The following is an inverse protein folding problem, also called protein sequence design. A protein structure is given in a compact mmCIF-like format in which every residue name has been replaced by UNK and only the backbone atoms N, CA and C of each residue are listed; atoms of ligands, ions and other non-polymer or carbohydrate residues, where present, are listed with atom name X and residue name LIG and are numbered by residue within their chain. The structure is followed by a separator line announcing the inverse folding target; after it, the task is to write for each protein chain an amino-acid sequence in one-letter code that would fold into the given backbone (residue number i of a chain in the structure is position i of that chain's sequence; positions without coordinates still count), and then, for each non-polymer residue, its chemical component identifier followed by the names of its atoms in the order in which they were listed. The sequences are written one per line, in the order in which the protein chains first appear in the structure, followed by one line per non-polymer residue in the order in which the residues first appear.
data_IF_478218906863
#
_entry.id   IF_478218906863
#
_cell.length_a   1.000
_cell.length_b   1.000
_cell.length_c   1.000
_cell.angle_alpha   90.00
_cell.angle_beta   90.00
_cell.angle_gamma   90.00
#
_symmetry.space_group_name_H-M   'P 1'
#
loop_
_entity.id
_entity.type
_entity.pdbx_description
1 polymer ?
2 polymer ?
3 non-polymer ?
4 non-polymer ?
#
# COMPACT_ATOMS: atom_id res chain seq x y z
N UNK A 1 -2.91 -29.22 -11.62
CA UNK A 1 -3.61 -29.04 -12.91
C UNK A 1 -5.06 -29.53 -12.88
N UNK A 2 -5.26 -30.85 -12.96
CA UNK A 2 -6.60 -31.40 -13.05
C UNK A 2 -7.40 -31.28 -11.75
N UNK A 3 -6.81 -31.65 -10.61
CA UNK A 3 -7.42 -31.45 -9.30
C UNK A 3 -7.54 -29.96 -8.99
N UNK A 4 -6.44 -29.23 -9.17
CA UNK A 4 -6.40 -27.79 -8.95
C UNK A 4 -7.47 -27.00 -9.70
N UNK A 5 -7.78 -27.41 -10.92
CA UNK A 5 -8.78 -26.72 -11.74
C UNK A 5 -10.23 -27.03 -11.34
N UNK A 6 -10.40 -28.05 -10.49
CA UNK A 6 -11.72 -28.62 -10.22
C UNK A 6 -12.24 -28.35 -8.81
N UNK A 7 -11.34 -28.35 -7.83
CA UNK A 7 -11.74 -28.27 -6.42
C UNK A 7 -12.00 -26.86 -5.93
N UNK A 8 -13.17 -26.68 -5.32
CA UNK A 8 -13.48 -25.48 -4.55
C UNK A 8 -13.10 -25.74 -3.11
N UNK A 9 -12.76 -24.68 -2.39
CA UNK A 9 -12.32 -24.82 -1.00
C UNK A 9 -13.43 -25.25 -0.03
N UNK A 10 -14.70 -25.12 -0.45
CA UNK A 10 -15.82 -25.65 0.34
C UNK A 10 -15.83 -27.19 0.42
N UNK A 11 -15.04 -27.85 -0.44
CA UNK A 11 -14.94 -29.31 -0.47
C UNK A 11 -13.71 -29.87 0.24
N UNK A 12 -12.75 -29.01 0.55
CA UNK A 12 -11.50 -29.42 1.19
C UNK A 12 -11.57 -29.63 2.71
N UNK A 13 -12.67 -29.22 3.35
CA UNK A 13 -12.73 -29.19 4.82
C UNK A 13 -12.82 -30.56 5.46
N UNK A 14 -13.71 -31.40 4.96
CA UNK A 14 -13.78 -32.79 5.41
C UNK A 14 -12.46 -33.50 5.18
N UNK A 15 -11.73 -33.04 4.16
CA UNK A 15 -10.45 -33.61 3.80
C UNK A 15 -9.34 -33.13 4.74
N UNK A 16 -9.37 -31.85 5.12
CA UNK A 16 -8.39 -31.31 6.07
C UNK A 16 -8.56 -31.83 7.50
N UNK A 17 -9.73 -32.37 7.84
CA UNK A 17 -9.94 -33.05 9.12
C UNK A 17 -9.07 -34.29 9.27
N UNK A 18 -9.00 -35.08 8.20
CA UNK A 18 -8.15 -36.26 8.15
C UNK A 18 -6.66 -35.89 8.06
N UNK A 19 -6.35 -34.76 7.42
CA UNK A 19 -4.98 -34.27 7.28
C UNK A 19 -4.86 -32.80 7.74
N UNK A 20 -4.89 -32.56 9.07
CA UNK A 20 -4.72 -31.19 9.57
C UNK A 20 -3.30 -30.66 9.39
N UNK A 21 -2.34 -31.58 9.28
CA UNK A 21 -0.93 -31.25 9.04
C UNK A 21 -0.69 -30.46 7.74
N UNK A 22 -1.53 -30.71 6.73
CA UNK A 22 -1.37 -30.09 5.43
C UNK A 22 -2.15 -28.77 5.25
N UNK A 23 -2.94 -28.40 6.26
CA UNK A 23 -3.74 -27.17 6.20
C UNK A 23 -2.87 -25.92 6.14
N UNK A 24 -1.93 -25.83 7.08
CA UNK A 24 -0.97 -24.72 7.11
C UNK A 24 -0.20 -24.67 5.79
N UNK A 25 0.29 -25.82 5.37
CA UNK A 25 0.99 -25.97 4.09
C UNK A 25 0.16 -25.37 2.95
N UNK A 26 -1.12 -25.73 2.88
CA UNK A 26 -2.04 -25.18 1.89
C UNK A 26 -2.16 -23.65 2.01
N UNK A 27 -2.35 -23.18 3.23
CA UNK A 27 -2.58 -21.76 3.48
C UNK A 27 -1.40 -20.89 3.04
N UNK A 28 -0.21 -21.24 3.52
CA UNK A 28 1.01 -20.51 3.16
C UNK A 28 1.26 -20.43 1.65
N UNK A 29 0.99 -21.53 0.97
CA UNK A 29 1.23 -21.70 -0.47
C UNK A 29 0.62 -20.61 -1.35
N UNK A 30 -0.55 -20.11 -0.96
CA UNK A 30 -1.29 -19.13 -1.78
C UNK A 30 -0.74 -17.72 -1.57
N UNK A 31 0.41 -17.44 -2.19
CA UNK A 31 1.07 -16.15 -2.04
C UNK A 31 1.30 -15.40 -3.36
N UNK A 32 0.90 -15.98 -4.49
CA UNK A 32 1.01 -15.30 -5.79
C UNK A 32 -0.24 -14.46 -6.02
N UNK A 33 -0.11 -13.14 -5.86
CA UNK A 33 -1.24 -12.22 -5.97
C UNK A 33 -1.77 -12.12 -7.39
N UNK A 34 -3.09 -11.96 -7.51
CA UNK A 34 -3.76 -11.77 -8.80
C UNK A 34 -4.51 -10.44 -8.83
N UNK A 35 -4.91 -9.93 -7.65
CA UNK A 35 -5.65 -8.68 -7.54
C UNK A 35 -4.80 -7.63 -6.81
N UNK A 36 -5.34 -6.41 -6.70
CA UNK A 36 -4.65 -5.29 -6.06
C UNK A 36 -4.19 -4.22 -7.02
N UNK A 37 -4.66 -4.28 -8.27
CA UNK A 37 -4.37 -3.26 -9.28
C UNK A 37 -5.63 -2.50 -9.66
N UNK A 38 -5.46 -1.21 -9.99
CA UNK A 38 -6.54 -0.37 -10.49
C UNK A 38 -5.96 0.77 -11.33
N UNK A 39 -6.75 1.25 -12.28
CA UNK A 39 -6.33 2.34 -13.15
C UNK A 39 -6.32 3.68 -12.42
N UNK A 40 -5.49 4.59 -12.91
CA UNK A 40 -5.40 5.94 -12.35
C UNK A 40 -5.69 6.95 -13.45
N UNK A 41 -6.49 7.96 -13.14
CA UNK A 41 -6.85 8.98 -14.13
C UNK A 41 -6.01 10.23 -13.96
N UNK A 42 -5.37 10.66 -15.04
CA UNK A 42 -4.46 11.80 -15.02
C UNK A 42 -5.20 13.12 -15.25
N UNK A 43 -4.69 14.21 -14.67
CA UNK A 43 -3.52 14.30 -13.79
C UNK A 43 -3.80 13.74 -12.41
N UNK A 44 -2.92 12.86 -11.93
CA UNK A 44 -3.14 12.14 -10.68
C UNK A 44 -2.55 12.91 -9.49
N UNK A 45 -3.41 13.63 -8.77
CA UNK A 45 -2.97 14.34 -7.57
C UNK A 45 -2.75 13.36 -6.42
N UNK A 46 -1.69 13.61 -5.67
CA UNK A 46 -1.25 12.67 -4.63
C UNK A 46 -2.04 12.73 -3.32
N UNK A 47 -3.05 13.59 -3.22
CA UNK A 47 -4.06 13.45 -2.16
C UNK A 47 -5.02 12.31 -2.50
N UNK A 48 -5.19 12.03 -3.80
CA UNK A 48 -5.98 10.88 -4.27
C UNK A 48 -5.23 9.56 -4.07
N UNK A 49 -3.93 9.61 -3.84
CA UNK A 49 -3.12 8.41 -3.62
C UNK A 49 -3.64 7.55 -2.47
N UNK A 50 -3.85 6.28 -2.78
CA UNK A 50 -4.34 5.31 -1.82
C UNK A 50 -3.16 4.84 -0.96
N UNK A 51 -3.35 4.79 0.34
CA UNK A 51 -2.28 4.45 1.28
C UNK A 51 -1.69 3.06 0.99
N UNK A 52 -0.38 2.95 1.12
CA UNK A 52 0.37 1.70 0.90
C UNK A 52 0.17 1.09 -0.49
N UNK A 53 0.39 1.92 -1.50
CA UNK A 53 0.16 1.55 -2.89
C UNK A 53 1.23 2.18 -3.79
N UNK A 54 2.00 1.34 -4.48
CA UNK A 54 2.99 1.81 -5.46
C UNK A 54 2.29 2.24 -6.73
N UNK A 55 2.92 3.09 -7.51
CA UNK A 55 2.41 3.45 -8.84
C UNK A 55 3.27 2.78 -9.92
N UNK A 56 2.61 2.36 -11.00
CA UNK A 56 3.27 1.71 -12.13
C UNK A 56 2.81 2.34 -13.42
N UNK A 57 3.69 3.15 -14.01
CA UNK A 57 3.46 3.75 -15.30
C UNK A 57 4.21 2.92 -16.33
N UNK A 58 3.50 2.53 -17.38
CA UNK A 58 4.07 1.70 -18.44
C UNK A 58 3.14 1.69 -19.65
N UNK A 59 3.63 1.21 -20.81
CA UNK A 59 2.75 1.01 -21.96
C UNK A 59 1.57 0.05 -21.68
N UNK A 60 1.76 -0.85 -20.72
CA UNK A 60 0.72 -1.82 -20.34
C UNK A 60 -0.24 -1.29 -19.28
N UNK A 61 -0.17 0.02 -19.03
CA UNK A 61 -1.17 0.70 -18.23
C UNK A 61 -0.57 1.57 -17.13
N UNK A 62 -1.15 2.75 -16.97
CA UNK A 62 -0.88 3.59 -15.81
C UNK A 62 -1.79 3.09 -14.70
N UNK A 63 -1.22 2.42 -13.70
CA UNK A 63 -2.01 1.75 -12.67
C UNK A 63 -1.36 1.79 -11.29
N UNK A 64 -2.19 1.89 -10.26
CA UNK A 64 -1.74 1.82 -8.88
C UNK A 64 -1.81 0.36 -8.41
N UNK A 65 -0.81 -0.07 -7.65
CA UNK A 65 -0.68 -1.47 -7.26
C UNK A 65 -0.38 -1.57 -5.77
N UNK A 66 -1.06 -2.49 -5.10
CA UNK A 66 -0.88 -2.72 -3.67
C UNK A 66 0.54 -3.23 -3.39
N UNK A 67 1.05 -2.96 -2.20
CA UNK A 67 2.44 -3.29 -1.86
C UNK A 67 2.70 -4.80 -1.76
N UNK A 68 1.74 -5.55 -1.23
CA UNK A 68 1.87 -7.01 -1.14
C UNK A 68 1.87 -7.64 -2.54
N UNK A 69 1.04 -7.09 -3.42
CA UNK A 69 0.93 -7.55 -4.80
C UNK A 69 2.09 -7.09 -5.69
N UNK A 70 2.81 -6.05 -5.28
CA UNK A 70 3.90 -5.50 -6.08
C UNK A 70 5.10 -6.44 -6.16
N UNK A 71 5.48 -6.81 -7.38
CA UNK A 71 6.61 -7.70 -7.64
C UNK A 71 7.84 -6.97 -8.23
N UNK A 72 7.64 -5.75 -8.71
CA UNK A 72 8.76 -4.93 -9.20
C UNK A 72 9.65 -4.46 -8.04
N UNK A 73 9.04 -4.28 -6.86
CA UNK A 73 9.77 -3.86 -5.66
C UNK A 73 10.67 -4.96 -5.12
N UNK A 74 11.58 -4.58 -4.23
CA UNK A 74 12.61 -5.47 -3.70
C UNK A 74 12.58 -5.50 -2.17
N UNK A 75 12.05 -6.59 -1.61
CA UNK A 75 11.79 -6.71 -0.17
C UNK A 75 13.00 -6.37 0.71
N UNK A 76 14.18 -6.81 0.31
CA UNK A 76 15.41 -6.57 1.08
C UNK A 76 15.81 -5.10 1.18
N UNK A 77 15.58 -4.33 0.13
CA UNK A 77 16.09 -2.95 0.05
C UNK A 77 15.39 -1.97 0.98
N UNK A 78 16.18 -1.06 1.54
CA UNK A 78 15.69 -0.02 2.44
C UNK A 78 15.81 1.34 1.76
N UNK A 79 14.69 2.03 1.61
CA UNK A 79 14.66 3.38 1.04
C UNK A 79 14.64 4.41 2.17
N UNK A 80 15.30 5.57 1.95
CA UNK A 80 15.42 6.59 3.00
C UNK A 80 14.09 7.22 3.38
N UNK A 81 14.09 7.94 4.49
CA UNK A 81 12.92 8.65 4.99
C UNK A 81 12.99 10.14 4.68
N UNK A 82 11.88 10.83 4.93
CA UNK A 82 11.85 12.27 4.81
C UNK A 82 12.83 12.92 5.78
N UNK A 83 13.05 12.24 6.91
CA UNK A 83 14.04 12.66 7.90
C UNK A 83 15.45 12.50 7.37
N UNK A 84 15.74 11.38 6.73
CA UNK A 84 17.04 11.21 6.06
C UNK A 84 17.22 12.29 4.99
N UNK A 85 16.13 12.60 4.28
CA UNK A 85 16.11 13.60 3.25
C UNK A 85 16.42 14.98 3.81
N UNK A 86 15.88 15.26 5.01
CA UNK A 86 16.18 16.51 5.71
C UNK A 86 17.65 16.58 6.08
N UNK A 87 18.16 15.52 6.69
CA UNK A 87 19.58 15.43 7.00
C UNK A 87 20.43 15.69 5.75
N UNK A 88 20.02 15.14 4.61
CA UNK A 88 20.71 15.34 3.34
C UNK A 88 20.65 16.83 2.92
N UNK A 89 19.46 17.44 3.06
CA UNK A 89 19.29 18.87 2.84
C UNK A 89 20.25 19.69 3.69
N UNK A 90 20.35 19.32 4.97
CA UNK A 90 21.28 19.96 5.89
C UNK A 90 22.73 19.82 5.44
N UNK A 91 23.10 18.64 4.94
CA UNK A 91 24.48 18.39 4.48
C UNK A 91 24.75 18.59 2.96
N UNK A 92 23.86 19.31 2.26
CA UNK A 92 24.02 19.60 0.83
C UNK A 92 25.42 19.91 0.36
N UNK A 93 26.10 20.81 1.07
CA UNK A 93 27.39 21.32 0.64
C UNK A 93 28.49 20.26 0.73
N UNK A 94 28.20 19.14 1.39
CA UNK A 94 29.11 18.01 1.44
C UNK A 94 28.85 17.00 0.32
N UNK A 95 27.79 17.19 -0.45
CA UNK A 95 27.37 16.21 -1.47
C UNK A 95 26.96 16.85 -2.79
N UNK A 96 27.66 17.91 -3.16
CA UNK A 96 27.33 18.71 -4.34
C UNK A 96 27.36 17.88 -5.62
N UNK A 97 28.42 17.09 -5.82
CA UNK A 97 28.55 16.24 -7.00
C UNK A 97 27.49 15.12 -7.01
N UNK A 98 27.30 14.45 -5.88
CA UNK A 98 26.22 13.46 -5.77
C UNK A 98 24.91 14.04 -6.29
N UNK A 99 24.57 15.23 -5.82
CA UNK A 99 23.32 15.91 -6.17
C UNK A 99 23.47 16.90 -7.34
N UNK A 100 24.52 16.75 -8.14
CA UNK A 100 24.75 17.60 -9.33
C UNK A 100 23.46 17.83 -10.12
N UNK A 101 22.75 16.72 -10.32
CA UNK A 101 21.55 16.65 -11.13
C UNK A 101 20.46 17.62 -10.64
N UNK A 102 20.35 17.73 -9.32
CA UNK A 102 19.39 18.63 -8.67
C UNK A 102 19.73 20.08 -8.93
N UNK A 103 21.02 20.41 -8.88
CA UNK A 103 21.47 21.79 -9.05
C UNK A 103 21.34 22.27 -10.50
N UNK A 104 21.57 21.38 -11.48
CA UNK A 104 21.34 21.70 -12.89
C UNK A 104 19.94 22.29 -13.12
N UNK A 105 18.96 21.77 -12.41
CA UNK A 105 17.57 22.21 -12.54
C UNK A 105 17.34 23.70 -12.31
N UNK A 106 18.24 24.34 -11.56
CA UNK A 106 18.16 25.78 -11.32
C UNK A 106 18.58 26.61 -12.54
N UNK A 107 19.30 25.98 -13.47
CA UNK A 107 19.81 26.63 -14.68
C UNK A 107 20.66 27.85 -14.35
N UNK A 108 21.63 27.63 -13.46
CA UNK A 108 22.58 28.66 -13.01
C UNK A 108 21.95 29.95 -12.44
N UNK A 109 20.71 29.87 -11.98
CA UNK A 109 20.05 30.99 -11.30
C UNK A 109 20.31 30.90 -9.81
N UNK A 110 20.84 31.98 -9.23
CA UNK A 110 21.13 32.03 -7.80
C UNK A 110 19.91 32.47 -6.98
N UNK A 111 18.93 33.07 -7.63
CA UNK A 111 17.69 33.44 -6.95
C UNK A 111 16.86 32.20 -6.63
N UNK A 112 16.65 31.36 -7.65
CA UNK A 112 15.94 30.09 -7.47
C UNK A 112 16.65 29.22 -6.44
N UNK A 113 17.97 29.34 -6.40
CA UNK A 113 18.79 28.61 -5.44
C UNK A 113 18.59 29.11 -4.00
N UNK A 114 18.62 30.43 -3.83
CA UNK A 114 18.36 31.04 -2.52
C UNK A 114 16.98 30.66 -1.98
N UNK A 115 16.00 30.54 -2.86
CA UNK A 115 14.66 30.09 -2.47
C UNK A 115 14.69 28.65 -1.96
N UNK A 116 15.52 27.81 -2.57
CA UNK A 116 15.62 26.41 -2.18
C UNK A 116 16.14 26.26 -0.74
N UNK A 117 17.04 27.15 -0.33
CA UNK A 117 17.63 27.10 1.01
C UNK A 117 16.66 27.58 2.09
N UNK A 118 15.57 28.24 1.68
CA UNK A 118 14.43 28.52 2.57
C UNK A 118 13.31 27.46 2.52
N UNK A 119 13.35 26.53 1.55
CA UNK A 119 12.28 25.55 1.31
C UNK A 119 12.82 24.11 1.22
N UNK A 120 13.11 23.49 2.36
CA UNK A 120 13.67 22.15 2.35
C UNK A 120 12.90 21.06 1.56
N UNK A 121 11.55 21.10 1.56
CA UNK A 121 10.84 19.97 0.92
C UNK A 121 11.11 19.79 -0.58
N UNK A 122 11.64 20.84 -1.19
CA UNK A 122 12.07 20.80 -2.59
C UNK A 122 13.25 19.85 -2.75
N UNK A 123 14.35 20.13 -2.07
CA UNK A 123 15.46 19.17 -2.01
C UNK A 123 14.97 17.78 -1.54
N UNK A 124 14.20 17.75 -0.44
CA UNK A 124 13.76 16.47 0.14
C UNK A 124 13.07 15.59 -0.88
N UNK A 125 12.10 16.17 -1.59
CA UNK A 125 11.31 15.42 -2.56
C UNK A 125 12.19 14.92 -3.69
N UNK A 126 13.09 15.77 -4.18
CA UNK A 126 14.05 15.31 -5.19
C UNK A 126 14.84 14.15 -4.63
N UNK A 127 15.50 14.38 -3.51
CA UNK A 127 16.32 13.35 -2.86
C UNK A 127 15.55 12.05 -2.77
N UNK A 128 14.29 12.11 -2.34
CA UNK A 128 13.47 10.91 -2.14
C UNK A 128 13.14 10.21 -3.45
N UNK A 129 12.81 10.97 -4.49
CA UNK A 129 12.52 10.39 -5.78
C UNK A 129 13.77 9.78 -6.41
N UNK A 130 14.89 10.50 -6.29
CA UNK A 130 16.15 10.08 -6.89
C UNK A 130 16.62 8.73 -6.36
N UNK A 131 16.47 8.54 -5.04
CA UNK A 131 16.82 7.28 -4.40
C UNK A 131 16.02 6.10 -4.97
N UNK A 132 14.75 6.36 -5.30
CA UNK A 132 13.90 5.36 -5.94
C UNK A 132 14.26 5.19 -7.42
N UNK A 133 14.44 6.31 -8.13
CA UNK A 133 14.73 6.30 -9.56
C UNK A 133 15.79 7.33 -9.90
N UNK A 134 17.01 6.88 -10.12
CA UNK A 134 18.15 7.76 -10.42
C UNK A 134 18.01 8.52 -11.75
N UNK A 135 17.21 8.01 -12.68
CA UNK A 135 17.13 8.56 -14.04
C UNK A 135 16.04 9.63 -14.19
N UNK A 136 16.13 10.66 -13.35
CA UNK A 136 15.16 11.75 -13.30
C UNK A 136 15.85 13.09 -13.52
N UNK A 137 15.07 14.08 -13.93
CA UNK A 137 15.61 15.39 -14.24
C UNK A 137 14.67 16.41 -13.64
N UNK A 138 15.16 17.20 -12.67
CA UNK A 138 14.32 18.23 -12.08
C UNK A 138 14.47 19.57 -12.78
N UNK A 139 13.38 20.33 -12.81
CA UNK A 139 13.38 21.70 -13.32
C UNK A 139 12.69 22.59 -12.29
N UNK A 140 13.37 23.65 -11.89
CA UNK A 140 12.92 24.56 -10.85
C UNK A 140 12.40 25.85 -11.48
N UNK A 141 11.26 26.34 -10.99
CA UNK A 141 10.75 27.66 -11.34
C UNK A 141 10.04 28.28 -10.14
N UNK A 142 10.00 29.62 -10.12
CA UNK A 142 9.46 30.38 -8.99
C UNK A 142 8.27 31.23 -9.39
N UNK A 143 7.32 31.38 -8.46
CA UNK A 143 6.17 32.26 -8.65
C UNK A 143 5.78 32.88 -7.31
N UNK A 144 5.74 34.22 -7.27
CA UNK A 144 5.45 34.98 -6.05
C UNK A 144 6.41 34.63 -4.91
N UNK A 145 7.69 34.50 -5.26
CA UNK A 145 8.73 34.15 -4.29
C UNK A 145 8.66 32.75 -3.72
N UNK A 146 7.95 31.85 -4.41
CA UNK A 146 7.81 30.46 -3.98
C UNK A 146 8.35 29.51 -5.05
N UNK A 147 9.29 28.66 -4.65
CA UNK A 147 9.88 27.65 -5.51
C UNK A 147 8.95 26.44 -5.76
N UNK A 148 8.80 26.10 -7.04
CA UNK A 148 8.06 24.93 -7.47
C UNK A 148 9.05 24.03 -8.22
N UNK A 149 8.65 22.79 -8.49
CA UNK A 149 9.54 21.84 -9.15
C UNK A 149 8.77 20.89 -10.04
N UNK A 150 9.38 20.54 -11.17
CA UNK A 150 8.87 19.49 -12.05
C UNK A 150 9.98 18.47 -12.20
N UNK A 151 9.64 17.20 -11.99
CA UNK A 151 10.62 16.11 -12.06
C UNK A 151 10.23 15.20 -13.22
N UNK A 152 11.05 15.23 -14.27
CA UNK A 152 10.84 14.39 -15.45
C UNK A 152 11.55 13.06 -15.27
N UNK A 153 10.85 11.97 -15.58
CA UNK A 153 11.47 10.65 -15.63
C UNK A 153 11.97 10.38 -17.05
N UNK A 154 13.25 10.07 -17.16
CA UNK A 154 13.90 9.85 -18.46
C UNK A 154 13.30 8.67 -19.22
N UNK A 155 13.03 7.59 -18.50
CA UNK A 155 12.47 6.37 -19.09
C UNK A 155 10.94 6.44 -19.21
N UNK A 156 10.37 5.68 -20.16
CA UNK A 156 8.92 5.64 -20.31
C UNK A 156 8.24 4.72 -19.29
N UNK A 157 8.88 3.59 -18.97
CA UNK A 157 8.39 2.71 -17.93
C UNK A 157 8.93 3.20 -16.59
N UNK A 158 8.02 3.61 -15.70
CA UNK A 158 8.38 4.19 -14.41
C UNK A 158 7.59 3.53 -13.29
N UNK A 159 8.31 3.04 -12.28
CA UNK A 159 7.71 2.45 -11.11
C UNK A 159 8.07 3.29 -9.88
N UNK A 160 7.05 3.93 -9.30
CA UNK A 160 7.22 4.74 -8.10
C UNK A 160 6.88 3.87 -6.88
N UNK A 161 7.89 3.47 -6.09
CA UNK A 161 7.58 2.59 -4.96
C UNK A 161 6.71 3.23 -3.90
N UNK A 162 6.00 2.40 -3.16
CA UNK A 162 5.04 2.84 -2.16
C UNK A 162 5.64 3.72 -1.06
N UNK A 163 6.70 3.23 -0.43
CA UNK A 163 7.34 3.97 0.66
C UNK A 163 8.03 5.26 0.19
N UNK A 164 8.46 5.31 -1.08
CA UNK A 164 8.97 6.56 -1.67
C UNK A 164 7.90 7.66 -1.66
N UNK A 165 6.65 7.26 -1.88
CA UNK A 165 5.52 8.18 -1.95
C UNK A 165 5.14 8.62 -0.53
N UNK A 166 4.93 7.64 0.35
CA UNK A 166 4.65 7.93 1.75
C UNK A 166 5.56 9.01 2.30
N UNK A 167 6.86 8.89 2.02
CA UNK A 167 7.84 9.86 2.50
C UNK A 167 7.69 11.20 1.79
N UNK A 168 7.43 11.16 0.49
CA UNK A 168 7.17 12.37 -0.31
C UNK A 168 6.07 13.22 0.28
N UNK A 169 4.97 12.57 0.65
CA UNK A 169 3.82 13.29 1.17
C UNK A 169 4.14 13.88 2.54
N UNK A 170 4.99 13.20 3.30
CA UNK A 170 5.47 13.71 4.58
C UNK A 170 6.26 15.02 4.39
N UNK A 171 7.21 15.02 3.47
CA UNK A 171 7.96 16.24 3.17
C UNK A 171 7.07 17.31 2.54
N UNK A 172 6.02 16.90 1.83
CA UNK A 172 5.14 17.83 1.10
C UNK A 172 3.94 18.35 1.91
N UNK A 173 3.64 17.74 3.04
CA UNK A 173 2.33 17.94 3.70
C UNK A 173 1.89 19.39 3.92
N UNK A 174 0.58 19.61 3.79
CA UNK A 174 -0.08 20.92 3.95
C UNK A 174 0.35 21.97 2.91
N UNK A 175 1.61 22.37 2.94
CA UNK A 175 2.13 23.43 2.08
C UNK A 175 2.21 23.09 0.58
N UNK A 176 2.42 21.83 0.23
CA UNK A 176 2.62 21.45 -1.17
C UNK A 176 1.50 20.57 -1.71
N UNK A 177 1.34 20.62 -3.03
CA UNK A 177 0.53 19.64 -3.76
C UNK A 177 1.45 18.97 -4.77
N UNK A 178 1.25 17.67 -4.94
CA UNK A 178 2.02 16.89 -5.89
C UNK A 178 1.04 16.24 -6.85
N UNK A 179 1.34 16.31 -8.14
CA UNK A 179 0.53 15.64 -9.16
C UNK A 179 1.42 14.88 -10.11
N UNK A 180 1.07 13.63 -10.39
CA UNK A 180 1.73 12.86 -11.43
C UNK A 180 0.98 13.07 -12.75
N UNK A 181 1.74 13.19 -13.83
CA UNK A 181 1.17 13.33 -15.16
C UNK A 181 2.13 12.94 -16.28
N UNK A 182 1.57 12.41 -17.36
CA UNK A 182 2.34 12.04 -18.56
C UNK A 182 2.19 13.13 -19.61
N UNK A 183 3.31 13.49 -20.23
CA UNK A 183 3.33 14.48 -21.30
C UNK A 183 4.34 14.02 -22.36
N UNK A 184 3.90 13.97 -23.61
CA UNK A 184 4.73 13.52 -24.73
C UNK A 184 5.40 12.15 -24.43
N UNK A 185 4.63 11.26 -23.81
CA UNK A 185 5.08 9.91 -23.41
C UNK A 185 6.03 9.84 -22.18
N UNK A 186 6.36 10.98 -21.57
CA UNK A 186 7.24 11.00 -20.40
C UNK A 186 6.46 11.31 -19.11
N UNK A 187 6.90 10.71 -18.00
CA UNK A 187 6.27 10.92 -16.70
C UNK A 187 6.84 12.19 -16.07
N UNK A 188 5.94 13.01 -15.51
CA UNK A 188 6.35 14.25 -14.87
C UNK A 188 5.61 14.46 -13.55
N UNK A 189 6.38 14.50 -12.46
CA UNK A 189 5.83 14.77 -11.14
C UNK A 189 5.97 16.26 -10.84
N UNK A 190 4.83 16.91 -10.59
CA UNK A 190 4.77 18.35 -10.39
C UNK A 190 4.52 18.69 -8.93
N UNK A 191 5.48 19.40 -8.33
CA UNK A 191 5.36 19.81 -6.94
C UNK A 191 5.09 21.31 -6.87
N UNK A 192 3.91 21.66 -6.37
CA UNK A 192 3.51 23.06 -6.25
C UNK A 192 3.50 23.52 -4.79
N UNK A 193 4.24 24.58 -4.51
CA UNK A 193 4.28 25.23 -3.21
C UNK A 193 3.22 26.30 -3.05
N UNK A 194 2.26 26.05 -2.17
CA UNK A 194 1.20 27.02 -1.86
C UNK A 194 1.67 28.13 -0.94
N UNK A 195 2.46 27.77 0.08
CA UNK A 195 2.92 28.73 1.08
C UNK A 195 4.31 28.34 1.59
N UNK A 196 5.17 29.34 1.78
CA UNK A 196 6.51 29.13 2.35
C UNK A 196 6.44 29.35 3.86
N UNK A 197 6.36 28.25 4.60
CA UNK A 197 6.42 28.30 6.05
C UNK A 197 7.85 28.59 6.51
N UNK A 198 8.00 28.88 7.79
CA UNK A 198 9.30 29.15 8.39
C UNK A 198 10.14 27.89 8.48
N UNK A 199 11.39 27.98 8.01
CA UNK A 199 12.37 26.92 8.19
C UNK A 199 13.13 27.21 9.46
N UNK A 200 13.31 26.19 10.30
CA UNK A 200 14.03 26.33 11.55
C UNK A 200 15.53 26.01 11.41
N UNK A 201 15.99 25.80 10.18
CA UNK A 201 17.43 25.61 9.92
C UNK A 201 17.90 26.64 8.91
N UNK A 202 19.20 26.93 8.91
CA UNK A 202 19.79 27.88 7.97
C UNK A 202 20.98 27.28 7.24
N UNK A 203 20.82 27.06 5.94
CA UNK A 203 21.86 26.50 5.09
C UNK A 203 22.77 27.63 4.64
N UNK A 204 24.08 27.37 4.62
CA UNK A 204 25.06 28.38 4.27
C UNK A 204 24.96 28.68 2.77
N UNK A 205 24.20 29.72 2.45
CA UNK A 205 23.84 30.05 1.07
C UNK A 205 25.08 30.32 0.23
N UNK A 206 26.04 31.03 0.82
CA UNK A 206 27.23 31.48 0.09
C UNK A 206 28.11 30.32 -0.39
N UNK A 207 28.52 29.46 0.53
CA UNK A 207 29.35 28.28 0.17
C UNK A 207 28.62 27.37 -0.82
N UNK A 208 27.29 27.32 -0.72
CA UNK A 208 26.48 26.54 -1.65
C UNK A 208 26.44 27.21 -3.03
N UNK A 209 26.03 28.47 -3.07
CA UNK A 209 25.91 29.24 -4.32
C UNK A 209 27.23 29.35 -5.06
N UNK A 210 28.30 29.64 -4.32
CA UNK A 210 29.63 29.78 -4.89
C UNK A 210 30.15 28.42 -5.41
N UNK A 211 29.95 27.36 -4.62
CA UNK A 211 30.39 26.02 -5.02
C UNK A 211 29.60 25.45 -6.20
N UNK A 212 28.35 25.90 -6.35
CA UNK A 212 27.52 25.50 -7.49
C UNK A 212 27.98 26.19 -8.79
N UNK A 213 28.29 27.49 -8.70
CA UNK A 213 28.82 28.24 -9.84
C UNK A 213 30.09 27.59 -10.41
N UNK A 214 30.93 27.05 -9.54
CA UNK A 214 32.20 26.45 -9.94
C UNK A 214 32.07 25.20 -10.79
N UNK A 215 31.03 24.42 -10.55
CA UNK A 215 30.81 23.18 -11.31
C UNK A 215 30.63 23.43 -12.81
N UNK A 216 31.17 22.51 -13.61
CA UNK A 216 30.95 22.51 -15.06
C UNK A 216 29.74 21.64 -15.39
N UNK A 217 28.89 22.13 -16.29
CA UNK A 217 27.76 21.35 -16.80
C UNK A 217 28.26 20.52 -17.98
N UNK A 218 28.26 19.17 -17.86
CA UNK A 218 28.70 18.34 -19.00
C UNK A 218 27.76 18.47 -20.21
N UNK A 219 28.29 18.20 -21.39
CA UNK A 219 27.51 18.34 -22.64
C UNK A 219 26.42 17.27 -22.80
N UNK A 220 26.67 16.07 -22.26
CA UNK A 220 25.64 15.03 -22.20
C UNK A 220 24.46 15.53 -21.38
N UNK A 221 24.76 16.05 -20.20
CA UNK A 221 23.78 16.67 -19.32
C UNK A 221 23.10 17.86 -20.01
N UNK A 222 23.91 18.76 -20.54
CA UNK A 222 23.41 19.97 -21.18
C UNK A 222 22.41 19.65 -22.29
N UNK A 223 22.81 18.77 -23.22
CA UNK A 223 21.96 18.41 -24.37
C UNK A 223 20.72 17.60 -23.97
N UNK A 224 20.86 16.72 -22.99
CA UNK A 224 19.72 15.95 -22.47
C UNK A 224 18.73 16.85 -21.74
N UNK A 225 19.25 17.72 -20.87
CA UNK A 225 18.44 18.71 -20.15
C UNK A 225 17.74 19.66 -21.12
N UNK A 226 18.47 20.10 -22.13
CA UNK A 226 17.95 20.97 -23.18
C UNK A 226 16.68 20.41 -23.81
N UNK A 227 16.70 19.11 -24.09
CA UNK A 227 15.54 18.40 -24.64
C UNK A 227 14.36 18.46 -23.67
N UNK A 228 14.62 18.18 -22.40
CA UNK A 228 13.56 18.04 -21.41
C UNK A 228 12.91 19.35 -20.97
N UNK A 229 13.68 20.44 -20.87
CA UNK A 229 13.12 21.73 -20.46
C UNK A 229 11.88 22.11 -21.27
N UNK A 230 11.91 21.82 -22.58
CA UNK A 230 10.78 22.07 -23.48
C UNK A 230 9.53 21.30 -23.05
N UNK A 231 9.70 20.02 -22.77
CA UNK A 231 8.61 19.13 -22.39
C UNK A 231 7.74 19.71 -21.28
N UNK A 232 8.37 20.19 -20.21
CA UNK A 232 7.67 20.81 -19.09
C UNK A 232 6.91 22.06 -19.52
N UNK A 233 7.60 22.95 -20.24
CA UNK A 233 6.98 24.18 -20.71
C UNK A 233 5.72 23.91 -21.51
N UNK A 234 5.69 22.78 -22.23
CA UNK A 234 4.49 22.37 -22.95
C UNK A 234 3.37 21.87 -22.03
N UNK A 235 3.73 21.21 -20.93
CA UNK A 235 2.72 20.75 -19.95
C UNK A 235 2.15 21.90 -19.13
N UNK A 236 3.02 22.83 -18.74
CA UNK A 236 2.57 24.04 -18.05
C UNK A 236 1.54 24.76 -18.91
N UNK A 237 1.94 25.06 -20.15
CA UNK A 237 1.10 25.75 -21.12
C UNK A 237 1.37 25.24 -22.53
N UNK B 1 -23.07 -28.87 21.43
CA UNK B 1 -23.12 -27.39 21.18
C UNK B 1 -21.94 -26.64 21.81
N UNK B 2 -21.59 -27.04 23.03
CA UNK B 2 -20.37 -26.55 23.68
C UNK B 2 -19.14 -27.01 22.90
N UNK B 3 -19.19 -28.24 22.39
CA UNK B 3 -18.10 -28.80 21.59
C UNK B 3 -17.98 -28.04 20.27
N UNK B 4 -19.13 -27.74 19.67
CA UNK B 4 -19.18 -26.94 18.45
C UNK B 4 -18.64 -25.54 18.69
N UNK B 5 -19.13 -24.89 19.74
CA UNK B 5 -18.67 -23.57 20.15
C UNK B 5 -17.14 -23.55 20.30
N UNK B 6 -16.61 -24.55 21.00
CA UNK B 6 -15.17 -24.68 21.18
C UNK B 6 -14.46 -24.87 19.84
N UNK B 7 -14.94 -25.82 19.05
CA UNK B 7 -14.41 -26.10 17.72
C UNK B 7 -14.16 -24.83 16.91
N UNK B 8 -15.17 -23.95 16.86
CA UNK B 8 -15.08 -22.67 16.13
C UNK B 8 -14.00 -21.74 16.68
N UNK B 9 -13.95 -21.62 18.01
CA UNK B 9 -12.96 -20.81 18.69
C UNK B 9 -11.54 -21.34 18.43
N UNK B 10 -11.37 -22.65 18.57
CA UNK B 10 -10.05 -23.27 18.38
C UNK B 10 -9.57 -23.07 16.94
N UNK B 11 -10.49 -23.17 15.98
CA UNK B 11 -10.16 -22.94 14.57
C UNK B 11 -9.72 -21.50 14.33
N UNK B 12 -10.51 -20.56 14.83
CA UNK B 12 -10.22 -19.13 14.68
C UNK B 12 -8.82 -18.77 15.18
N UNK B 13 -8.42 -19.36 16.31
CA UNK B 13 -7.06 -19.18 16.83
C UNK B 13 -6.00 -19.75 15.91
N UNK B 14 -6.30 -20.91 15.31
CA UNK B 14 -5.36 -21.56 14.40
C UNK B 14 -5.19 -20.76 13.11
N UNK B 15 -6.30 -20.54 12.40
CA UNK B 15 -6.27 -19.92 11.06
C UNK B 15 -5.67 -18.52 11.11
N UNK B 16 -6.09 -17.74 12.11
CA UNK B 16 -5.59 -16.37 12.30
C UNK B 16 -4.30 -16.34 13.10
N UNK B 17 -3.91 -17.49 13.65
CA UNK B 17 -2.66 -17.64 14.38
C UNK B 17 -2.61 -16.61 15.50
N UNK B 18 -3.60 -16.69 16.37
CA UNK B 18 -3.73 -15.79 17.48
C UNK B 18 -3.32 -16.47 18.77
N UNK B 19 -2.59 -15.73 19.61
CA UNK B 19 -2.22 -16.18 20.92
C UNK B 19 -3.42 -16.10 21.86
N UNK B 20 -3.32 -16.72 23.03
CA UNK B 20 -4.47 -16.81 23.93
C UNK B 20 -5.05 -15.44 24.31
N UNK B 21 -4.20 -14.46 24.56
CA UNK B 21 -4.65 -13.10 24.90
C UNK B 21 -5.28 -12.33 23.73
N UNK B 22 -5.11 -12.82 22.51
CA UNK B 22 -5.52 -12.08 21.31
C UNK B 22 -6.92 -12.42 20.82
N UNK B 23 -7.56 -13.42 21.43
CA UNK B 23 -8.94 -13.77 21.08
C UNK B 23 -9.87 -13.64 22.29
N UNK B 24 -10.95 -12.91 22.08
CA UNK B 24 -11.97 -12.69 23.09
C UNK B 24 -13.14 -13.64 22.82
N UNK B 25 -13.46 -14.48 23.79
CA UNK B 25 -14.57 -15.42 23.69
C UNK B 25 -15.69 -14.94 24.59
N UNK B 26 -16.92 -15.05 24.10
CA UNK B 26 -18.10 -14.80 24.90
C UNK B 26 -18.73 -16.17 25.12
N UNK B 27 -19.29 -16.44 26.29
CA UNK B 27 -19.71 -17.82 26.60
C UNK B 27 -21.01 -18.20 25.89
N UNK B 28 -21.11 -19.48 25.52
CA UNK B 28 -22.21 -20.00 24.69
C UNK B 28 -23.58 -19.83 25.34
N UNK B 29 -23.65 -19.99 26.67
CA UNK B 29 -24.88 -19.73 27.40
C UNK B 29 -25.41 -18.32 27.20
N UNK B 30 -24.52 -17.33 27.30
CA UNK B 30 -24.89 -15.93 27.09
C UNK B 30 -25.11 -15.59 25.60
N UNK B 31 -24.49 -16.36 24.71
CA UNK B 31 -24.73 -16.23 23.26
C UNK B 31 -26.05 -16.88 22.87
N UNK B 32 -26.35 -18.04 23.44
CA UNK B 32 -27.58 -18.77 23.14
C UNK B 32 -28.84 -17.94 23.37
N UNK B 33 -28.82 -17.12 24.42
CA UNK B 33 -29.95 -16.27 24.78
C UNK B 33 -30.24 -15.20 23.73
N UNK B 34 -29.20 -14.53 23.24
CA UNK B 34 -29.35 -13.43 22.28
C UNK B 34 -28.69 -13.74 20.94
N UNK B 35 -29.45 -13.65 19.83
CA UNK B 35 -28.90 -13.94 18.51
C UNK B 35 -27.85 -12.91 18.02
N UNK B 36 -27.92 -11.68 18.51
CA UNK B 36 -27.06 -10.60 18.02
C UNK B 36 -25.66 -10.50 18.67
N UNK B 37 -25.26 -11.48 19.46
CA UNK B 37 -23.91 -11.46 20.07
C UNK B 37 -22.88 -12.29 19.27
N UNK B 38 -21.68 -11.72 19.15
CA UNK B 38 -20.54 -12.39 18.52
C UNK B 38 -20.08 -13.58 19.35
N UNK B 39 -19.59 -14.62 18.70
CA UNK B 39 -19.06 -15.78 19.43
C UNK B 39 -17.61 -15.55 19.84
N UNK B 40 -16.83 -14.91 18.97
CA UNK B 40 -15.47 -14.49 19.32
C UNK B 40 -14.97 -13.27 18.54
N UNK B 41 -14.15 -12.45 19.20
CA UNK B 41 -13.60 -11.24 18.60
C UNK B 41 -12.08 -11.32 18.57
N UNK B 42 -11.54 -11.28 17.36
CA UNK B 42 -10.12 -11.52 17.14
C UNK B 42 -9.36 -10.19 17.02
N UNK B 43 -8.28 -10.06 17.79
CA UNK B 43 -7.43 -8.88 17.77
C UNK B 43 -6.41 -9.02 16.62
N UNK B 44 -6.52 -8.15 15.61
CA UNK B 44 -5.69 -8.27 14.42
C UNK B 44 -4.51 -7.29 14.40
N UNK B 45 -3.32 -7.82 14.08
CA UNK B 45 -2.12 -7.01 13.93
C UNK B 45 -2.09 -6.36 12.55
N UNK B 46 -1.52 -5.16 12.48
CA UNK B 46 -1.31 -4.49 11.20
C UNK B 46 -0.21 -5.19 10.40
N UNK B 47 -0.21 -4.96 9.09
CA UNK B 47 0.78 -5.52 8.17
C UNK B 47 0.93 -7.04 8.31
N UNK B 48 -0.14 -7.69 8.74
CA UNK B 48 -0.15 -9.13 8.90
C UNK B 48 -1.20 -9.61 7.92
N UNK B 49 -0.88 -10.68 7.19
CA UNK B 49 -1.80 -11.30 6.25
C UNK B 49 -2.65 -12.37 6.97
N UNK B 50 -3.96 -12.29 6.78
CA UNK B 50 -4.92 -13.15 7.48
C UNK B 50 -5.83 -13.89 6.51
N UNK B 51 -5.98 -15.19 6.75
CA UNK B 51 -6.76 -16.05 5.87
C UNK B 51 -8.24 -16.01 6.22
N UNK B 52 -8.87 -14.88 5.91
CA UNK B 52 -10.29 -14.63 6.21
C UNK B 52 -11.25 -15.59 5.49
N UNK B 53 -10.99 -15.89 4.22
CA UNK B 53 -11.88 -16.73 3.43
C UNK B 53 -11.91 -18.16 3.98
N UNK B 54 -10.73 -18.71 4.24
CA UNK B 54 -10.64 -20.06 4.75
C UNK B 54 -11.33 -20.19 6.11
N UNK B 55 -11.24 -19.14 6.92
CA UNK B 55 -11.90 -19.08 8.21
C UNK B 55 -13.43 -19.04 8.06
N UNK B 56 -13.91 -18.16 7.19
CA UNK B 56 -15.34 -18.13 6.85
C UNK B 56 -15.80 -19.50 6.35
N UNK B 57 -15.03 -20.09 5.44
CA UNK B 57 -15.42 -21.35 4.82
C UNK B 57 -15.38 -22.53 5.81
N UNK B 58 -14.42 -22.52 6.74
CA UNK B 58 -14.42 -23.48 7.85
C UNK B 58 -15.71 -23.33 8.65
N UNK B 59 -16.11 -22.09 8.92
CA UNK B 59 -17.32 -21.83 9.70
C UNK B 59 -18.58 -22.31 8.97
N UNK B 60 -18.65 -22.04 7.67
CA UNK B 60 -19.71 -22.60 6.82
C UNK B 60 -19.66 -24.13 6.78
N UNK B 61 -18.47 -24.71 6.89
CA UNK B 61 -18.31 -26.16 6.95
C UNK B 61 -18.97 -26.75 8.19
N UNK B 62 -18.63 -26.21 9.37
CA UNK B 62 -19.11 -26.75 10.64
C UNK B 62 -20.55 -26.36 10.95
N UNK B 63 -20.96 -25.19 10.49
CA UNK B 63 -22.32 -24.70 10.74
C UNK B 63 -23.22 -25.00 9.55
N UNK B 64 -24.53 -24.94 9.80
CA UNK B 64 -25.52 -24.95 8.73
C UNK B 64 -26.03 -23.51 8.54
N UNK B 65 -25.11 -22.55 8.68
CA UNK B 65 -25.42 -21.12 8.63
C UNK B 65 -24.37 -20.42 7.79
N UNK B 66 -24.80 -19.37 7.10
CA UNK B 66 -23.89 -18.53 6.33
C UNK B 66 -23.20 -17.62 7.35
N UNK B 67 -21.89 -17.80 7.54
CA UNK B 67 -21.21 -17.03 8.58
C UNK B 67 -21.15 -15.54 8.26
N UNK B 68 -21.00 -14.72 9.30
CA UNK B 68 -20.86 -13.29 9.12
C UNK B 68 -19.82 -12.72 10.08
N UNK B 69 -18.72 -12.20 9.52
CA UNK B 69 -17.69 -11.55 10.32
C UNK B 69 -17.76 -10.05 10.08
N UNK B 70 -17.24 -9.29 11.03
CA UNK B 70 -17.26 -7.83 10.91
C UNK B 70 -15.98 -7.21 11.50
N UNK B 71 -15.33 -6.37 10.69
CA UNK B 71 -14.14 -5.64 11.10
C UNK B 71 -14.58 -4.42 11.89
N UNK B 72 -14.15 -4.30 13.14
CA UNK B 72 -14.39 -3.10 13.94
C UNK B 72 -13.08 -2.37 14.22
N UNK B 73 -13.10 -1.06 14.04
CA UNK B 73 -12.00 -0.19 14.42
C UNK B 73 -12.22 0.29 15.85
N UNK B 74 -11.37 -0.17 16.77
CA UNK B 74 -11.47 0.24 18.17
C UNK B 74 -10.79 1.59 18.44
N UNK B 75 -10.08 2.11 17.45
CA UNK B 75 -9.44 3.42 17.57
C UNK B 75 -7.96 3.29 17.36
N UNK B 76 -7.34 2.37 18.13
CA UNK B 76 -5.91 2.10 18.02
C UNK B 76 -5.62 0.76 17.35
N UNK B 77 -6.66 -0.04 17.10
CA UNK B 77 -6.50 -1.31 16.40
C UNK B 77 -7.84 -1.82 15.85
N UNK B 78 -7.75 -2.77 14.93
CA UNK B 78 -8.93 -3.39 14.33
C UNK B 78 -9.11 -4.78 14.87
N UNK B 79 -10.36 -5.13 15.18
CA UNK B 79 -10.70 -6.48 15.58
C UNK B 79 -11.71 -7.06 14.61
N UNK B 80 -11.67 -8.38 14.43
CA UNK B 80 -12.60 -9.10 13.58
C UNK B 80 -13.59 -9.87 14.47
N UNK B 81 -14.81 -9.36 14.54
CA UNK B 81 -15.85 -9.99 15.35
C UNK B 81 -16.58 -11.04 14.53
N UNK B 82 -16.70 -12.25 15.09
CA UNK B 82 -17.20 -13.40 14.35
C UNK B 82 -18.58 -13.86 14.82
N UNK B 83 -19.53 -13.91 13.88
CA UNK B 83 -20.89 -14.37 14.15
C UNK B 83 -21.18 -15.63 13.32
N UNK B 84 -21.94 -16.57 13.88
CA UNK B 84 -22.34 -17.77 13.14
C UNK B 84 -23.42 -17.45 12.09
N UNK B 85 -24.39 -16.64 12.48
CA UNK B 85 -25.47 -16.18 11.61
C UNK B 85 -25.44 -14.65 11.69
N UNK B 86 -25.77 -13.99 10.58
CA UNK B 86 -25.74 -12.53 10.55
C UNK B 86 -26.66 -11.93 11.61
N UNK B 87 -26.18 -10.92 12.37
CA UNK B 87 -27.04 -10.31 13.37
C UNK B 87 -28.25 -9.60 12.76
N UNK B 88 -29.30 -9.44 13.56
CA UNK B 88 -30.53 -8.79 13.09
C UNK B 88 -30.24 -7.30 12.85
N UNK B 89 -29.65 -6.65 13.85
CA UNK B 89 -29.25 -5.24 13.73
C UNK B 89 -27.77 -5.08 14.09
N UNK B 90 -27.11 -4.13 13.41
CA UNK B 90 -25.69 -3.88 13.58
C UNK B 90 -25.42 -2.40 13.82
N UNK B 91 -24.15 -2.07 14.06
CA UNK B 91 -23.74 -0.66 14.22
C UNK B 91 -24.05 0.04 12.91
N UNK B 92 -24.74 1.17 13.00
CA UNK B 92 -25.35 1.81 11.82
C UNK B 92 -24.46 1.79 10.58
N UNK B 93 -23.32 2.50 10.62
CA UNK B 93 -22.57 2.67 9.38
C UNK B 93 -21.86 1.36 9.01
N UNK B 94 -22.66 0.40 8.57
CA UNK B 94 -22.19 -0.94 8.25
C UNK B 94 -22.34 -1.16 6.76
N UNK B 95 -21.26 -1.60 6.12
CA UNK B 95 -21.29 -1.92 4.71
C UNK B 95 -20.43 -3.15 4.44
N UNK B 96 -20.49 -3.65 3.20
CA UNK B 96 -19.79 -4.87 2.83
C UNK B 96 -18.42 -4.57 2.22
N UNK B 97 -17.54 -5.54 2.34
CA UNK B 97 -16.12 -5.37 2.05
C UNK B 97 -15.76 -5.58 0.57
N UNK B 98 -14.97 -4.64 0.03
CA UNK B 98 -14.41 -4.73 -1.31
C UNK B 98 -12.92 -5.02 -1.26
N UNK B 99 -12.20 -4.69 -2.33
CA UNK B 99 -10.74 -4.93 -2.39
C UNK B 99 -9.96 -3.95 -1.49
N UNK B 100 -10.50 -2.75 -1.32
CA UNK B 100 -9.92 -1.75 -0.43
C UNK B 100 -11.05 -1.11 0.37
N UNK B 101 -10.79 -0.83 1.64
CA UNK B 101 -11.78 -0.23 2.51
C UNK B 101 -11.14 0.72 3.49
N UNK B 102 -11.78 1.88 3.68
CA UNK B 102 -11.36 2.85 4.68
C UNK B 102 -12.31 2.73 5.87
N UNK B 103 -11.77 2.26 7.00
CA UNK B 103 -12.57 1.95 8.16
C UNK B 103 -12.39 2.97 9.29
N UNK B 104 -13.45 3.75 9.54
CA UNK B 104 -13.49 4.71 10.64
C UNK B 104 -14.00 4.05 11.93
N UNK B 105 -13.77 4.70 13.08
CA UNK B 105 -14.19 4.18 14.38
C UNK B 105 -15.71 4.01 14.44
N UNK B 106 -16.40 5.02 13.93
CA UNK B 106 -17.84 5.00 13.70
C UNK B 106 -18.28 3.75 12.92
N UNK B 107 -17.65 3.53 11.79
CA UNK B 107 -18.08 2.52 10.81
C UNK B 107 -17.71 1.09 11.20
N UNK B 108 -18.32 0.14 10.50
CA UNK B 108 -18.02 -1.29 10.66
C UNK B 108 -18.20 -2.04 9.31
N UNK B 109 -17.28 -2.96 9.02
CA UNK B 109 -17.24 -3.61 7.70
C UNK B 109 -17.60 -5.08 7.77
N UNK B 110 -18.64 -5.48 7.06
CA UNK B 110 -19.09 -6.86 7.06
C UNK B 110 -18.33 -7.66 6.01
N UNK B 111 -17.90 -8.86 6.37
CA UNK B 111 -17.33 -9.81 5.44
C UNK B 111 -18.09 -11.13 5.47
N UNK B 112 -18.60 -11.53 4.30
CA UNK B 112 -19.19 -12.84 4.11
C UNK B 112 -18.49 -13.53 2.93
N UNK B 113 -18.80 -14.81 2.72
CA UNK B 113 -18.26 -15.56 1.59
C UNK B 113 -18.67 -14.97 0.25
N UNK B 114 -19.88 -14.43 0.16
CA UNK B 114 -20.39 -13.90 -1.10
C UNK B 114 -19.71 -12.60 -1.56
N UNK B 115 -19.14 -11.85 -0.64
CA UNK B 115 -18.36 -10.65 -0.97
C UNK B 115 -16.99 -11.04 -1.53
N UNK B 116 -16.51 -12.20 -1.09
CA UNK B 116 -15.20 -12.73 -1.49
C UNK B 116 -15.27 -13.29 -2.91
N UNK B 117 -16.32 -14.05 -3.20
CA UNK B 117 -16.59 -14.57 -4.55
C UNK B 117 -16.52 -13.46 -5.60
N UNK B 118 -17.11 -12.32 -5.28
CA UNK B 118 -17.10 -11.15 -6.15
C UNK B 118 -15.70 -10.60 -6.42
N UNK B 119 -14.82 -10.71 -5.42
CA UNK B 119 -13.47 -10.18 -5.51
C UNK B 119 -12.54 -11.13 -6.25
N UNK B 120 -12.64 -12.42 -5.95
CA UNK B 120 -11.76 -13.42 -6.55
C UNK B 120 -12.15 -13.70 -8.01
N UNK B 121 -11.17 -13.73 -8.94
CA UNK B 121 -11.45 -13.96 -10.37
C UNK B 121 -11.98 -15.37 -10.68
N UNK B 122 -11.24 -16.39 -10.27
CA UNK B 122 -11.69 -17.78 -10.42
C UNK B 122 -11.93 -18.37 -9.03
N UNK B 123 -12.53 -19.56 -8.98
CA UNK B 123 -12.89 -20.19 -7.72
C UNK B 123 -12.01 -21.39 -7.35
N UNK B 124 -11.13 -21.82 -8.26
CA UNK B 124 -10.54 -23.16 -8.15
C UNK B 124 -9.11 -23.23 -7.60
N UNK B 125 -8.30 -22.21 -7.86
CA UNK B 125 -6.96 -22.13 -7.27
C UNK B 125 -6.69 -20.75 -6.73
N UNK B 126 -7.70 -20.17 -6.09
CA UNK B 126 -7.61 -18.80 -5.60
C UNK B 126 -8.14 -18.73 -4.16
N UNK B 127 -7.28 -18.25 -3.27
CA UNK B 127 -7.64 -17.99 -1.88
C UNK B 127 -7.43 -16.51 -1.62
N UNK B 128 -8.42 -15.87 -1.00
CA UNK B 128 -8.30 -14.45 -0.69
C UNK B 128 -7.95 -14.28 0.78
N UNK B 129 -7.10 -13.30 1.03
CA UNK B 129 -6.64 -12.98 2.37
C UNK B 129 -6.82 -11.49 2.60
N UNK B 130 -6.81 -11.08 3.87
CA UNK B 130 -6.99 -9.67 4.23
C UNK B 130 -5.80 -9.16 5.02
N UNK B 131 -5.59 -7.85 4.92
CA UNK B 131 -4.49 -7.15 5.61
C UNK B 131 -5.02 -5.83 6.15
N UNK B 132 -4.67 -5.51 7.41
CA UNK B 132 -5.02 -4.21 7.96
C UNK B 132 -3.79 -3.29 7.97
N UNK B 133 -4.01 -2.01 7.62
CA UNK B 133 -2.94 -1.02 7.59
C UNK B 133 -3.34 0.20 8.39
N UNK B 134 -2.36 0.80 9.05
CA UNK B 134 -2.54 2.09 9.71
C UNK B 134 -2.65 3.18 8.64
N UNK B 135 -3.68 4.02 8.75
CA UNK B 135 -3.91 5.06 7.76
C UNK B 135 -2.94 6.22 7.90
N UNK B 136 -2.95 7.07 6.87
CA UNK B 136 -2.33 8.40 6.90
C UNK B 136 -2.75 9.15 8.17
N UNK B 137 -4.04 9.11 8.47
CA UNK B 137 -4.59 9.71 9.70
C UNK B 137 -4.38 8.80 10.90
N UNK B 138 -4.57 9.36 12.09
CA UNK B 138 -4.31 8.65 13.35
C UNK B 138 -5.38 7.62 13.70
N UNK B 139 -6.66 8.00 13.56
CA UNK B 139 -7.78 7.14 13.99
C UNK B 139 -8.21 6.09 12.97
N UNK B 140 -7.82 6.28 11.71
CA UNK B 140 -8.35 5.49 10.60
C UNK B 140 -7.47 4.26 10.30
N UNK B 141 -8.10 3.21 9.77
CA UNK B 141 -7.39 2.03 9.30
C UNK B 141 -7.87 1.68 7.90
N UNK B 142 -7.02 0.96 7.17
CA UNK B 142 -7.39 0.38 5.88
C UNK B 142 -7.49 -1.14 5.98
N UNK B 143 -8.55 -1.69 5.41
CA UNK B 143 -8.67 -3.13 5.24
C UNK B 143 -8.48 -3.43 3.77
N UNK B 144 -7.52 -4.28 3.46
CA UNK B 144 -7.26 -4.70 2.09
C UNK B 144 -7.61 -6.18 1.95
N UNK B 145 -8.46 -6.49 0.99
CA UNK B 145 -8.74 -7.86 0.57
C UNK B 145 -8.08 -8.12 -0.78
N UNK B 146 -7.19 -9.11 -0.83
CA UNK B 146 -6.47 -9.42 -2.06
C UNK B 146 -6.45 -10.94 -2.31
N UNK B 147 -6.76 -11.32 -3.55
CA UNK B 147 -6.81 -12.73 -3.96
C UNK B 147 -5.43 -13.25 -4.34
N UNK B 148 -5.20 -14.54 -4.08
CA UNK B 148 -3.89 -15.18 -4.25
C UNK B 148 -3.98 -16.57 -4.86
N UNK B 149 -3.11 -16.85 -5.82
CA UNK B 149 -2.89 -18.21 -6.33
C UNK B 149 -1.63 -18.80 -5.73
N UNK B 150 -1.33 -20.08 -6.02
CA UNK B 150 -0.19 -20.76 -5.41
C UNK B 150 1.18 -20.37 -5.99
N UNK B 151 2.24 -20.61 -5.21
CA UNK B 151 3.62 -20.39 -5.68
C UNK B 151 3.91 -21.32 -6.86
N UNK B 152 3.74 -22.61 -6.65
CA UNK B 152 3.87 -23.62 -7.70
C UNK B 152 2.61 -24.47 -7.79
N UNK B 153 2.15 -24.69 -9.03
CA UNK B 153 0.92 -25.42 -9.29
C UNK B 153 1.18 -26.92 -9.17
N UNK B 154 2.41 -27.31 -9.46
CA UNK B 154 2.85 -28.68 -9.24
C UNK B 154 2.76 -29.05 -7.76
N UNK B 155 3.39 -28.23 -6.92
CA UNK B 155 3.36 -28.43 -5.46
C UNK B 155 1.91 -28.45 -4.94
N UNK B 156 1.09 -27.54 -5.45
CA UNK B 156 -0.31 -27.47 -5.07
C UNK B 156 -1.06 -28.75 -5.43
N UNK B 157 -0.90 -29.19 -6.67
CA UNK B 157 -1.53 -30.42 -7.13
C UNK B 157 -1.01 -31.63 -6.35
N UNK B 158 0.30 -31.67 -6.11
CA UNK B 158 0.90 -32.71 -5.25
C UNK B 158 0.18 -32.74 -3.91
N UNK B 159 0.01 -31.56 -3.32
CA UNK B 159 -0.67 -31.40 -2.05
C UNK B 159 -2.09 -31.93 -2.12
N UNK B 160 -2.81 -31.54 -3.18
CA UNK B 160 -4.18 -32.02 -3.38
C UNK B 160 -4.21 -33.54 -3.52
N UNK B 161 -3.24 -34.11 -4.23
CA UNK B 161 -3.13 -35.57 -4.33
C UNK B 161 -2.87 -36.22 -2.97
N UNK B 162 -1.89 -35.69 -2.23
CA UNK B 162 -1.56 -36.18 -0.89
C UNK B 162 -2.77 -36.15 0.04
N UNK B 163 -3.64 -35.16 -0.16
CA UNK B 163 -4.87 -35.03 0.62
C UNK B 163 -5.88 -36.17 0.38
N UNK B 164 -5.78 -36.86 -0.77
CA UNK B 164 -6.67 -37.99 -1.08
C UNK B 164 -5.86 -39.27 -1.29
N UNK B 165 -5.49 -39.92 -0.18
CA UNK B 165 -4.69 -41.14 -0.21
C UNK B 165 -5.58 -42.37 -0.17
#
# INVERSE_FOLDING_TARGET
GPLGSMLKLSELHDVFQRHPELELKYLNMMKMAITGKESICLPFNFHSHRQHTCLDISPYGNEQVSRIACTSCEDNRILPTASDAMVAFINQTSNIMKNRNFYYGFCKSSELLKLSTNQPPIFQIYYLLHAANHDIVPFMHAEDGRLHMHVIFENPDVHIPCDCITQMLTAAREDYSVTLNIVRDHVVISVLCHAVSASSVKIDVTILQRKIDEMDIPNDVSESFERYKELIQELCQ
NKVLHQDLVQATRRILKLGPSELRVTDAGLICKNPNYSVCDAMLKTDTVYCVEYLLSYWESRADHVPCFIFKNTGCAVSLCCFVRAPVALVSPARHVGEFNVLKVNESLIVTLKDIEEIKPSAYGVLTKCVVRKSNSASVFNIELIAFGPENEGEYENLLRELYA
#
